data_IF_528843689513
#
_entry.id   IF_528843689513
#
_cell.length_a   1.000
_cell.length_b   1.000
_cell.length_c   1.000
_cell.angle_alpha   90.00
_cell.angle_beta   90.00
_cell.angle_gamma   90.00
#
_symmetry.space_group_name_H-M   'P 1'
#
loop_
_entity.id
_entity.type
_entity.pdbx_description
1 polymer ?
#
# COMPACT_ATOMS: atom_id res chain seq x y z
N UNK A 1 -2.22 -3.36 -11.70
CA UNK A 1 -1.01 -2.88 -11.69
C UNK A 1 -0.32 -2.24 -12.59
N UNK A 2 -0.48 -0.96 -13.10
CA UNK A 2 0.13 -0.45 -14.08
C UNK A 2 1.01 0.50 -13.75
N UNK A 3 0.64 0.91 -12.89
CA UNK A 3 1.99 2.01 -12.21
C UNK A 3 3.43 0.86 -11.88
N UNK A 4 3.43 -0.31 -11.11
CA UNK A 4 4.44 -1.35 -10.70
C UNK A 4 4.94 -1.81 -11.98
N UNK A 5 3.81 -2.36 -12.89
CA UNK A 5 4.48 -2.35 -14.12
C UNK A 5 5.15 -1.23 -14.82
N UNK A 6 4.76 -0.45 -14.78
CA UNK A 6 5.25 1.11 -15.72
C UNK A 6 6.81 0.88 -14.95
N UNK A 7 7.43 1.01 -13.91
CA UNK A 7 8.66 0.98 -13.33
C UNK A 7 9.48 -0.21 -13.25
N UNK A 8 8.95 -1.75 -12.33
CA UNK A 8 9.71 -3.09 -12.67
C UNK A 8 9.80 -3.90 -14.18
N UNK A 9 8.78 -3.53 -14.31
CA UNK A 9 8.47 -4.06 -16.04
C UNK A 9 9.24 -3.56 -17.23
N UNK A 10 8.29 -2.27 -17.53
CA UNK A 10 8.88 -1.34 -18.69
C UNK A 10 9.63 -0.15 -18.63
N UNK A 11 10.63 -0.12 -17.44
CA UNK A 11 11.75 0.34 -16.85
C UNK A 11 11.29 1.93 -17.19
N UNK A 12 9.98 2.67 -17.32
CA UNK A 12 9.52 3.85 -17.30
C UNK A 12 9.80 4.59 -16.02
N UNK A 13 9.96 6.31 -16.46
CA UNK A 13 10.05 7.19 -15.54
C UNK A 13 9.02 7.17 -14.73
N UNK A 14 8.46 6.74 -13.85
CA UNK A 14 7.31 6.83 -12.70
C UNK A 14 7.74 8.34 -12.01
N UNK A 15 8.21 8.90 -12.52
CA UNK A 15 8.09 10.49 -11.82
C UNK A 15 7.90 11.65 -13.09
N UNK A 16 7.74 10.97 -13.94
CA UNK A 16 6.93 11.66 -15.37
C UNK A 16 5.89 12.01 -15.14
N UNK A 17 5.21 13.13 -15.36
CA UNK A 17 3.81 13.29 -15.45
C UNK A 17 3.08 12.89 -16.86
N UNK A 18 3.89 12.52 -17.59
CA UNK A 18 3.46 12.32 -18.98
C UNK A 18 3.22 10.22 -18.84
N UNK A 19 4.05 9.78 -18.25
CA UNK A 19 4.04 8.64 -17.54
C UNK A 19 3.01 8.09 -16.92
N UNK A 20 2.83 9.06 -15.59
CA UNK A 20 1.86 8.58 -14.66
C UNK A 20 0.41 8.93 -15.74
N UNK A 21 0.29 9.77 -16.30
CA UNK A 21 -0.91 9.77 -17.16
C UNK A 21 -1.57 8.75 -18.25
N UNK A 22 -0.17 8.56 -18.39
CA UNK A 22 -0.53 7.21 -19.37
C UNK A 22 -1.38 5.86 -18.66
N UNK A 23 -0.11 5.85 -17.49
CA UNK A 23 -0.43 4.91 -16.69
C UNK A 23 -2.03 4.98 -15.79
N UNK A 24 -2.86 5.91 -15.86
CA UNK A 24 -4.14 6.99 -15.36
C UNK A 24 -4.52 6.45 -16.49
N UNK A 25 -4.84 6.62 -17.69
CA UNK A 25 -5.59 5.50 -18.89
C UNK A 25 -5.69 4.39 -19.02
N UNK A 26 -4.74 4.01 -18.77
CA UNK A 26 -4.71 2.24 -19.18
C UNK A 26 -5.43 2.11 -17.69
N UNK A 27 -5.46 2.56 -16.38
CA UNK A 27 -6.29 2.27 -15.43
C UNK A 27 -7.88 2.32 -15.48
N UNK A 28 -8.03 2.83 -16.55
CA UNK A 28 -9.33 2.95 -16.63
C UNK A 28 -9.89 4.22 -16.29
N UNK A 29 -8.93 5.65 -15.60
CA UNK A 29 -9.39 6.49 -14.98
C UNK A 29 -9.33 7.38 -15.91
N UNK A 30 -10.23 8.25 -15.92
CA UNK A 30 -10.03 9.76 -16.93
C UNK A 30 -9.11 10.95 -16.58
N UNK A 31 -8.46 10.91 -17.42
CA UNK A 31 -7.79 11.55 -17.62
C UNK A 31 -7.66 13.33 -16.90
N UNK A 32 -8.40 13.72 -17.55
CA UNK A 32 -9.13 15.18 -16.99
C UNK A 32 -9.05 14.78 -15.79
N UNK A 33 -10.22 14.56 -14.98
CA UNK A 33 -10.31 14.38 -14.11
C UNK A 33 -9.17 13.98 -12.88
N UNK A 34 -8.43 12.90 -13.47
CA UNK A 34 -7.19 13.07 -12.57
C UNK A 34 -6.38 14.20 -12.24
N UNK A 35 -5.99 14.68 -13.61
CA UNK A 35 -5.67 16.39 -13.49
C UNK A 35 -5.83 17.19 -12.64
N UNK A 36 -7.07 17.13 -12.56
CA UNK A 36 -7.99 18.09 -11.82
C UNK A 36 -7.99 17.80 -10.46
N UNK A 37 -8.30 16.58 -9.93
CA UNK A 37 -8.55 15.72 -8.84
C UNK A 37 -6.64 16.58 -7.55
N UNK A 38 -5.33 16.02 -8.52
CA UNK A 38 -4.34 16.14 -8.27
C UNK A 38 -3.64 17.03 -7.91
N UNK A 39 -4.50 18.62 -8.95
CA UNK A 39 -4.14 19.89 -8.76
C UNK A 39 -5.13 20.52 -7.38
N UNK A 40 -5.83 20.17 -7.23
CA UNK A 40 -6.83 20.32 -6.36
C UNK A 40 -6.27 20.14 -4.76
N UNK A 41 -5.71 18.96 -5.09
CA UNK A 41 -5.77 18.30 -3.61
C UNK A 41 -3.92 18.24 -3.63
N UNK A 42 -3.20 18.10 -4.11
CA UNK A 42 -1.47 18.15 -4.42
C UNK A 42 -1.40 18.17 -2.43
N UNK A 43 -1.46 19.44 -2.33
CA UNK A 43 -0.70 19.42 -0.72
C UNK A 43 -1.30 18.70 0.31
N UNK A 44 -2.55 17.98 0.14
CA UNK A 44 -3.22 17.24 1.07
C UNK A 44 -2.21 15.43 1.01
N UNK A 45 -2.55 15.09 -0.36
CA UNK A 45 -1.77 13.97 -0.83
C UNK A 45 -0.56 13.77 -0.20
N UNK A 46 0.50 14.80 -0.84
CA UNK A 46 1.73 15.16 0.25
C UNK A 46 1.43 14.65 1.40
N UNK A 47 0.82 15.84 2.14
CA UNK A 47 0.69 15.07 3.73
C UNK A 47 0.33 13.68 4.10
N UNK A 48 -0.57 13.18 3.55
CA UNK A 48 -0.75 11.61 3.73
C UNK A 48 0.17 10.38 2.98
N UNK A 49 0.67 10.87 1.98
CA UNK A 49 1.85 10.12 1.96
C UNK A 49 3.14 9.77 2.72
N UNK A 50 4.09 11.45 3.84
CA UNK A 50 4.34 11.55 4.66
C UNK A 50 3.73 10.89 6.07
N UNK A 51 2.51 11.29 6.42
CA UNK A 51 1.72 10.54 7.26
C UNK A 51 1.79 9.01 7.26
N UNK A 52 1.55 8.34 6.04
CA UNK A 52 1.79 6.81 6.05
C UNK A 52 3.18 6.71 6.42
N UNK A 53 4.10 6.92 5.60
CA UNK A 53 5.50 6.95 6.00
C UNK A 53 5.77 6.94 7.54
N UNK A 54 5.68 8.12 7.88
CA UNK A 54 5.91 8.27 9.77
C UNK A 54 5.20 7.14 10.35
N UNK A 55 3.52 6.83 10.04
CA UNK A 55 3.03 5.67 10.85
C UNK A 55 3.67 4.37 10.69
N UNK A 56 4.25 3.89 9.45
CA UNK A 56 4.74 2.78 9.55
C UNK A 56 6.35 3.12 9.82
N UNK A 57 6.47 4.42 10.00
CA UNK A 57 8.25 4.35 10.53
C UNK A 57 8.33 3.91 12.23
N UNK A 58 6.69 4.63 13.06
CA UNK A 58 6.28 3.99 14.21
C UNK A 58 6.74 3.22 14.47
N UNK A 59 5.43 2.48 13.43
CA UNK A 59 5.67 0.71 13.73
C UNK A 59 6.54 0.21 13.88
N UNK A 60 7.77 0.65 13.74
CA UNK A 60 9.17 -0.32 13.68
C UNK A 60 9.15 -0.81 12.13
N UNK A 61 8.49 -0.54 11.14
CA UNK A 61 8.44 -1.12 10.12
C UNK A 61 9.65 -0.87 8.67
N UNK A 62 10.85 -1.20 9.04
CA UNK A 62 12.27 -0.56 8.72
C UNK A 62 12.64 -1.32 7.40
N UNK A 63 11.52 -1.74 6.43
CA UNK A 63 11.44 -2.22 5.25
C UNK A 63 10.31 -2.64 4.44
N UNK A 64 9.97 -2.76 3.58
CA UNK A 64 9.38 -3.22 2.14
C UNK A 64 9.45 -4.39 1.31
N UNK A 65 7.97 -5.18 1.40
CA UNK A 65 6.79 -4.95 1.71
C UNK A 65 6.98 -5.58 3.53
N UNK A 66 5.50 -4.61 3.59
CA UNK A 66 5.23 -5.39 5.02
C UNK A 66 3.78 -5.25 4.91
N UNK A 67 3.05 -6.28 5.88
CA UNK A 67 1.86 -6.41 6.19
C UNK A 67 1.66 -6.31 7.54
N UNK A 68 0.56 -5.37 8.27
CA UNK A 68 -0.15 -5.21 9.26
C UNK A 68 -1.06 -6.09 9.60
N UNK A 69 -1.63 -6.36 10.13
CA UNK A 69 -2.53 -7.46 10.45
C UNK A 69 -3.25 -7.20 12.05
N UNK A 70 -4.67 -6.61 12.12
CA UNK A 70 -5.10 -5.74 13.03
C UNK A 70 -4.42 -5.18 13.98
N UNK A 71 -3.49 -3.98 13.53
CA UNK A 71 -2.63 -2.91 14.13
C UNK A 71 -1.76 -3.63 14.87
N UNK A 72 -2.06 -5.04 15.42
CA UNK A 72 -1.10 -5.94 16.34
C UNK A 72 0.09 -7.16 15.86
N UNK A 73 -0.38 -7.36 14.27
CA UNK A 73 0.66 -8.32 13.99
C UNK A 73 1.64 -8.05 12.71
N UNK A 74 2.43 -8.14 13.07
CA UNK A 74 3.81 -7.33 11.66
C UNK A 74 4.03 -8.96 10.95
N UNK A 75 3.57 -8.94 9.28
CA UNK A 75 4.31 -9.80 8.54
C UNK A 75 5.84 -8.56 7.78
N UNK A 76 6.75 -8.74 8.15
CA UNK A 76 7.93 -8.29 7.43
C UNK A 76 8.41 -9.27 6.05
N UNK A 77 8.77 -8.32 5.22
CA UNK A 77 9.38 -9.29 3.81
C UNK A 77 8.56 -9.63 2.59
N UNK A 78 9.09 -9.93 1.77
CA UNK A 78 8.05 -10.41 0.78
C UNK A 78 8.26 -12.60 1.15
N UNK A 79 7.05 -12.73 1.71
CA UNK A 79 7.06 -13.92 2.47
C UNK A 79 6.04 -14.82 1.46
N UNK A 80 6.46 -16.22 1.66
CA UNK A 80 5.20 -17.55 0.78
C UNK A 80 3.99 -17.40 1.17
N UNK A 81 3.09 -17.95 0.73
CA UNK A 81 1.74 -17.82 1.25
C UNK A 81 1.40 -19.03 2.39
N UNK A 82 2.17 -19.84 2.60
CA UNK A 82 2.29 -20.53 3.38
C UNK A 82 2.46 -19.78 4.97
N UNK A 83 3.32 -18.86 4.62
CA UNK A 83 3.63 -18.12 5.84
C UNK A 83 2.66 -16.73 6.21
N UNK A 84 1.35 -16.54 5.68
CA UNK A 84 0.40 -15.46 5.19
C UNK A 84 -0.69 -16.39 5.94
N UNK A 85 -0.83 -17.83 5.19
CA UNK A 85 -1.99 -18.85 5.82
C UNK A 85 -1.75 -19.14 7.21
N UNK A 86 -0.58 -19.35 7.83
CA UNK A 86 -0.35 -19.27 9.55
C UNK A 86 -0.53 -17.97 9.81
N UNK A 87 0.08 -16.77 9.47
CA UNK A 87 0.07 -15.57 10.46
C UNK A 87 -1.75 -15.37 10.36
N UNK A 88 -2.27 -15.57 9.70
CA UNK A 88 -3.98 -15.28 9.77
C UNK A 88 -4.78 -16.28 10.65
N UNK A 89 -4.36 -17.71 10.44
CA UNK A 89 -4.84 -18.42 10.86
C UNK A 89 -4.48 -18.33 12.34
N UNK A 90 -3.41 -18.31 13.09
CA UNK A 90 -3.08 -17.54 14.00
C UNK A 90 -3.43 -16.83 15.07
N UNK A 91 -3.51 -15.51 13.82
CA UNK A 91 -4.69 -14.30 14.57
C UNK A 91 -6.13 -14.49 14.68
N UNK A 92 -6.33 -15.28 13.76
CA UNK A 92 -7.71 -15.30 14.23
C UNK A 92 -8.10 -16.39 15.73
N UNK A 93 -7.92 -17.66 15.86
CA UNK A 93 -7.66 -18.43 16.90
C UNK A 93 -7.47 -17.07 18.20
N UNK A 94 -6.56 -16.80 18.30
CA UNK A 94 -6.15 -15.53 19.66
C UNK A 94 -7.44 -14.80 19.59
N UNK A 95 -8.29 -14.06 18.56
CA UNK A 95 -9.02 -12.86 18.53
C UNK A 95 -10.56 -13.50 18.95
N UNK A 96 -10.62 -15.11 18.59
CA UNK A 96 -11.84 -15.91 18.70
C UNK A 96 -11.78 -16.80 20.32
N UNK A 97 -10.30 -16.72 21.07
CA UNK A 97 -10.48 -16.82 22.17
C UNK A 97 -10.78 -15.89 23.08
N UNK A 98 -9.90 -14.14 22.78
CA UNK A 98 -10.32 -13.22 23.63
C UNK A 98 -11.51 -12.57 23.31
N UNK A 99 -12.73 -13.33 22.68
CA UNK A 99 -13.98 -12.62 22.73
C UNK A 99 -14.83 -13.94 23.45
N UNK A 100 -14.35 -15.10 23.93
CA UNK A 100 -15.23 -15.73 24.04
C UNK A 100 -14.85 -15.68 25.69
N UNK A 101 -14.17 -15.24 26.09
CA UNK A 101 -13.52 -14.83 27.70
C UNK A 101 -14.11 -13.23 27.94
N UNK A 102 -15.05 -13.09 27.32
CA UNK A 102 -15.62 -11.64 27.73
C UNK A 102 -17.51 -11.73 27.68
#
# INVERSE_FOLDING_TARGET
MNLMRAYFTENQDISSMDVLLQVVEESGIDVDTFKQTQAENEQQFSRQVFDDYNDATNLGINGVPAVVIDDQYLISGAVDVEHYQKALTYYRELRDAGTANR
#
